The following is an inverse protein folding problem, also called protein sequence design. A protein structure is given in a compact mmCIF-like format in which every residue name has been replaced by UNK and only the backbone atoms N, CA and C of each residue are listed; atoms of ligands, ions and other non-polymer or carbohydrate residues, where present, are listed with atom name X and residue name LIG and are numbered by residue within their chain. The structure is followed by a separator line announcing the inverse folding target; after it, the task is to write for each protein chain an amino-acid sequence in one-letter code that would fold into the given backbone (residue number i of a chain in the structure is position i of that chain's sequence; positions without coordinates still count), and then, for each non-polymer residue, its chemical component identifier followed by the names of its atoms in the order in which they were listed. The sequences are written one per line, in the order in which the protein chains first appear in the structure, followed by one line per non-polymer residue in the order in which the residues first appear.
data_IF_754080174800
#
_entry.id   IF_754080174800
#
_cell.length_a   1.000
_cell.length_b   1.000
_cell.length_c   1.000
_cell.angle_alpha   90.00
_cell.angle_beta   90.00
_cell.angle_gamma   90.00
#
_symmetry.space_group_name_H-M   'P 1'
#
loop_
_entity.id
_entity.type
_entity.pdbx_description
1 polymer ?
#
# COMPACT_ATOMS: atom_id res chain seq x y z
N UNK A 1 -0.65 28.83 -21.58
CA UNK A 1 1.27 27.86 -21.52
C UNK A 1 1.02 26.76 -22.07
N UNK A 2 2.38 26.86 -23.02
CA UNK A 2 2.61 25.34 -23.74
C UNK A 2 2.95 23.97 -22.96
N UNK A 3 2.66 22.90 -23.17
CA UNK A 3 2.63 22.05 -22.66
C UNK A 3 4.30 21.55 -21.80
N UNK A 4 5.19 22.03 -23.12
CA UNK A 4 6.76 22.26 -22.29
C UNK A 4 7.24 22.90 -21.03
N UNK A 5 6.85 24.00 -21.22
CA UNK A 5 6.75 25.39 -20.20
C UNK A 5 6.12 24.40 -18.69
N UNK A 6 4.49 24.11 -18.92
CA UNK A 6 4.06 22.95 -17.52
C UNK A 6 4.73 22.20 -17.52
N UNK A 7 5.24 21.23 -18.04
CA UNK A 7 6.37 20.51 -17.78
C UNK A 7 7.40 20.61 -16.25
N UNK A 8 8.22 21.80 -17.27
CA UNK A 8 9.28 22.44 -16.69
C UNK A 8 9.00 22.96 -15.20
N UNK A 9 8.01 23.25 -14.95
CA UNK A 9 6.99 23.99 -13.78
C UNK A 9 7.21 23.18 -12.56
N UNK A 10 6.32 22.05 -12.98
CA UNK A 10 5.61 20.90 -12.19
C UNK A 10 7.38 20.50 -11.95
N UNK A 11 7.99 19.98 -12.66
CA UNK A 11 9.18 19.26 -12.33
C UNK A 11 10.31 19.94 -11.35
N UNK A 12 10.00 21.52 -11.47
CA UNK A 12 10.97 22.50 -10.64
C UNK A 12 10.50 22.22 -9.09
N UNK A 13 8.90 22.28 -9.32
CA UNK A 13 8.42 21.88 -8.21
C UNK A 13 8.26 20.41 -7.29
N UNK A 14 8.21 19.77 -8.09
CA UNK A 14 8.46 18.10 -7.48
C UNK A 14 10.16 18.20 -6.97
N UNK A 15 10.60 18.98 -7.52
CA UNK A 15 11.98 18.85 -6.80
C UNK A 15 12.06 19.80 -5.67
N UNK A 16 11.90 20.75 -5.69
CA UNK A 16 11.49 21.68 -4.88
C UNK A 16 11.14 21.21 -3.43
N UNK A 17 9.93 20.04 -3.48
CA UNK A 17 9.18 19.39 -2.51
C UNK A 17 10.03 17.98 -1.90
N UNK A 18 10.59 17.74 -2.96
CA UNK A 18 11.04 16.34 -2.70
C UNK A 18 12.81 16.47 -1.65
N UNK A 19 12.99 18.04 -1.60
CA UNK A 19 14.31 18.29 -0.84
C UNK A 19 13.88 18.72 0.12
N UNK A 20 12.43 18.60 0.66
CA UNK A 20 11.99 18.89 1.90
C UNK A 20 12.15 17.68 3.09
N UNK A 21 12.26 16.62 2.34
CA UNK A 21 13.04 15.54 2.74
C UNK A 21 14.13 15.31 3.07
N UNK A 22 14.73 15.98 4.18
CA UNK A 22 16.43 15.88 4.32
C UNK A 22 16.46 15.09 5.07
N UNK A 23 15.98 14.55 6.05
CA UNK A 23 16.37 13.14 6.30
C UNK A 23 16.15 12.04 5.95
N UNK A 24 16.21 11.97 5.10
CA UNK A 24 17.29 10.84 3.74
C UNK A 24 18.17 9.96 4.72
N UNK A 25 17.92 8.77 5.13
CA UNK A 25 19.51 7.72 5.50
C UNK A 25 19.23 6.97 4.45
N UNK A 26 20.74 7.02 3.65
CA UNK A 26 21.49 6.06 3.06
C UNK A 26 21.50 4.37 3.71
N UNK A 27 20.75 3.54 3.94
CA UNK A 27 21.43 2.01 4.61
C UNK A 27 22.02 1.86 4.33
N UNK A 28 22.60 0.59 4.69
CA UNK A 28 24.08 -0.50 3.86
C UNK A 28 22.74 -1.63 2.78
N UNK A 29 23.48 -2.08 2.16
CA UNK A 29 22.98 -3.24 1.24
C UNK A 29 22.86 -4.27 1.77
N UNK A 30 22.22 -5.30 1.99
CA UNK A 30 21.69 -6.57 3.02
C UNK A 30 20.38 -7.37 1.87
N UNK A 31 21.14 -8.87 1.78
CA UNK A 31 19.95 -9.25 1.25
C UNK A 31 18.69 -9.62 2.39
N UNK A 32 18.81 -9.84 3.84
CA UNK A 32 17.75 -9.92 4.54
C UNK A 32 17.02 -11.02 4.39
N UNK A 33 17.96 -12.43 4.08
CA UNK A 33 17.37 -13.71 3.73
C UNK A 33 16.39 -13.96 5.16
N UNK A 34 16.88 -13.67 6.65
CA UNK A 34 16.58 -13.77 7.69
C UNK A 34 15.13 -13.68 7.66
N UNK A 35 14.13 -12.89 7.01
CA UNK A 35 13.11 -12.13 6.92
C UNK A 35 12.41 -12.66 6.61
N UNK A 36 13.30 -13.54 5.59
CA UNK A 36 12.05 -14.57 4.89
C UNK A 36 11.82 -15.58 5.69
N UNK A 37 11.96 -16.66 6.47
CA UNK A 37 11.36 -17.52 7.18
C UNK A 37 10.28 -17.60 7.81
N UNK A 38 10.09 -16.72 8.65
CA UNK A 38 9.12 -16.09 9.48
C UNK A 38 7.85 -16.41 9.42
N UNK A 39 7.38 -16.83 8.25
CA UNK A 39 6.17 -16.17 7.40
C UNK A 39 5.76 -17.34 6.35
N UNK A 40 5.92 -18.64 6.61
CA UNK A 40 5.28 -19.25 5.81
C UNK A 40 5.67 -20.73 5.82
N UNK A 41 5.11 -21.81 6.64
CA UNK A 41 5.27 -23.07 6.79
C UNK A 41 4.88 -24.01 5.76
N UNK A 42 4.57 -23.60 4.85
CA UNK A 42 4.51 -24.17 3.71
C UNK A 42 5.85 -24.28 2.43
N UNK A 43 6.56 -23.33 3.23
CA UNK A 43 7.65 -23.33 2.10
C UNK A 43 9.16 -23.42 3.01
N UNK A 44 8.96 -24.04 4.47
CA UNK A 44 10.26 -24.28 5.21
C UNK A 44 10.53 -25.23 4.72
N UNK A 45 9.27 -26.43 4.49
CA UNK A 45 10.13 -27.78 3.75
C UNK A 45 10.91 -27.80 2.41
N UNK A 46 11.32 -27.11 1.90
CA UNK A 46 11.70 -26.88 0.15
C UNK A 46 13.18 -26.72 0.68
N UNK A 47 13.28 -25.12 2.04
CA UNK A 47 14.47 -24.60 2.27
C UNK A 47 15.47 -25.53 3.22
N UNK A 48 14.71 -26.24 4.08
CA UNK A 48 15.62 -27.08 4.54
C UNK A 48 16.55 -27.97 3.40
N UNK A 49 16.26 -28.31 2.56
CA UNK A 49 16.93 -29.31 1.11
C UNK A 49 18.01 -28.40 0.95
N UNK A 50 17.64 -27.11 0.54
CA UNK A 50 18.51 -25.91 0.10
C UNK A 50 19.96 -25.36 0.43
N UNK A 51 20.01 -25.88 2.48
CA UNK A 51 20.98 -25.37 3.09
C UNK A 51 22.14 -26.18 3.06
N UNK A 52 22.00 -27.33 2.06
CA UNK A 52 23.33 -28.30 1.52
C UNK A 52 24.29 -27.90 0.41
N UNK A 53 23.31 -27.09 -0.64
CA UNK A 53 23.97 -26.93 -1.85
C UNK A 53 24.19 -26.08 -2.59
N UNK A 54 25.28 -24.95 -1.79
CA UNK A 54 25.78 -24.04 -1.94
C UNK A 54 25.11 -22.59 -2.93
N UNK A 55 24.02 -22.78 -2.28
CA UNK A 55 23.62 -21.46 -2.84
C UNK A 55 23.30 -20.01 -2.51
N UNK A 56 23.64 -18.78 -3.18
CA UNK A 56 23.98 -17.99 -2.51
C UNK A 56 22.53 -17.02 -2.00
N UNK A 57 22.74 -16.49 -1.17
CA UNK A 57 21.41 -15.63 -0.13
C UNK A 57 21.17 -14.73 -1.72
N UNK A 58 21.51 -14.09 -2.66
CA UNK A 58 20.89 -14.14 -4.18
C UNK A 58 19.84 -15.08 -4.60
N UNK A 59 19.95 -16.40 -4.49
CA UNK A 59 19.39 -17.19 -5.33
C UNK A 59 18.58 -17.63 -4.32
N UNK A 60 18.12 -17.56 -2.78
CA UNK A 60 17.56 -18.23 -1.86
C UNK A 60 16.15 -16.77 -2.17
N UNK A 61 16.71 -15.13 -2.45
CA UNK A 61 15.53 -14.34 -2.89
C UNK A 61 15.12 -14.71 -3.62
N UNK A 62 15.75 -14.86 -4.62
CA UNK A 62 14.78 -14.99 -6.09
C UNK A 62 14.40 -16.37 -5.80
N UNK A 63 14.65 -17.22 -5.52
CA UNK A 63 13.53 -18.60 -5.70
C UNK A 63 12.14 -18.72 -4.29
N UNK A 64 12.54 -17.69 -3.19
CA UNK A 64 11.32 -16.95 -2.52
C UNK A 64 10.60 -16.26 -3.67
N UNK A 65 10.81 -15.32 -4.25
CA UNK A 65 10.17 -14.57 -4.91
C UNK A 65 9.08 -15.70 -6.16
N UNK A 66 9.74 -16.70 -6.69
CA UNK A 66 8.93 -17.45 -7.60
C UNK A 66 8.13 -18.42 -6.73
N UNK A 67 8.33 -18.76 -5.69
CA UNK A 67 7.46 -19.41 -4.61
C UNK A 67 6.34 -18.65 -4.42
N UNK A 68 6.55 -17.43 -3.61
CA UNK A 68 5.65 -16.37 -2.87
C UNK A 68 4.66 -16.13 -4.41
N UNK A 69 5.03 -16.23 -5.72
CA UNK A 69 4.22 -15.53 -6.24
C UNK A 69 3.30 -16.83 -6.83
N UNK A 70 3.58 -18.03 -6.88
CA UNK A 70 3.33 -19.51 -7.40
C UNK A 70 2.10 -20.20 -6.62
N UNK A 71 2.14 -19.71 -5.44
CA UNK A 71 1.78 -19.63 -3.42
C UNK A 71 1.09 -18.80 -3.46
N UNK A 72 0.58 -17.68 -3.96
CA UNK A 72 0.20 -16.15 -3.30
C UNK A 72 -0.98 -16.19 -2.83
N UNK A 73 -1.76 -16.88 -2.84
CA UNK A 73 -3.26 -16.77 -1.67
C UNK A 73 -2.28 -17.48 -0.16
N UNK A 74 -1.42 -18.23 -0.19
CA UNK A 74 -1.06 -18.30 0.69
C UNK A 74 0.45 -17.63 1.62
N UNK A 75 0.64 -16.92 0.48
CA UNK A 75 1.99 -15.78 0.49
C UNK A 75 1.19 -14.61 1.30
N UNK A 76 -0.52 -14.01 0.62
CA UNK A 76 -0.90 -13.09 1.13
C UNK A 76 -2.46 -13.46 2.00
N UNK A 77 -2.25 -14.87 2.34
CA UNK A 77 -3.63 -14.99 3.28
C UNK A 77 -2.88 -15.57 4.77
N UNK A 78 -3.65 -15.39 5.40
CA UNK A 78 -3.83 -15.92 7.27
C UNK A 78 -4.80 -16.72 7.49
N UNK A 79 -4.55 -17.77 8.31
CA UNK A 79 -5.45 -18.68 9.14
C UNK A 79 -5.91 -18.02 10.33
N UNK A 80 -5.38 -17.30 10.54
CA UNK A 80 -5.54 -16.33 12.24
C UNK A 80 -6.20 -15.12 12.02
N UNK A 81 -7.07 -14.85 12.28
CA UNK A 81 -7.72 -13.54 13.05
C UNK A 81 -7.38 -12.83 14.12
N UNK A 82 -6.90 -11.46 14.08
CA UNK A 82 -6.63 -11.55 15.75
C UNK A 82 -7.65 -10.98 16.58
N UNK A 83 -7.23 -10.59 17.83
CA UNK A 83 -7.94 -10.26 18.71
C UNK A 83 -7.93 -8.41 18.03
N UNK A 84 -8.92 -7.85 17.89
CA UNK A 84 -9.10 -6.48 17.72
C UNK A 84 -9.90 -5.43 19.21
N UNK A 85 -9.21 -4.46 19.50
CA UNK A 85 -9.77 -3.52 20.75
C UNK A 85 -10.37 -2.49 19.84
N UNK A 86 -11.04 -2.08 20.26
CA UNK A 86 -11.32 -0.63 20.07
C UNK A 86 -11.61 0.27 21.28
N UNK A 87 -10.63 1.61 21.22
CA UNK A 87 -10.73 2.42 22.05
C UNK A 87 -11.69 3.94 21.05
N UNK A 88 -12.17 4.37 21.50
CA UNK A 88 -12.67 5.66 20.96
C UNK A 88 -12.77 5.37 19.44
N UNK A 89 -11.83 6.30 18.98
CA UNK A 89 -11.12 6.41 17.73
C UNK A 89 -10.19 5.12 16.87
N UNK A 90 -9.65 4.54 18.08
CA UNK A 90 -8.00 3.86 18.10
C UNK A 90 -8.47 2.57 18.02
N UNK A 91 -8.44 1.90 16.74
CA UNK A 91 -8.48 0.51 16.60
C UNK A 91 -7.13 -0.05 16.53
N UNK A 92 -6.75 -1.33 17.76
CA UNK A 92 -5.68 -1.82 17.71
C UNK A 92 -5.86 -3.03 17.48
N UNK A 93 -4.63 -4.25 17.62
CA UNK A 93 -4.67 -5.33 16.89
C UNK A 93 -3.08 -6.21 16.70
N UNK A 94 -2.60 -7.02 17.20
CA UNK A 94 -1.57 -8.02 16.91
C UNK A 94 -1.38 -8.29 15.39
N UNK A 95 -0.58 -7.59 14.40
CA UNK A 95 0.07 -8.36 13.67
C UNK A 95 0.22 -9.53 13.21
N UNK A 96 -0.45 -10.58 12.61
CA UNK A 96 -0.08 -11.77 12.10
C UNK A 96 1.46 -11.93 11.71
N UNK A 97 1.64 -11.15 11.28
CA UNK A 97 3.38 -11.26 10.83
C UNK A 97 4.66 -10.86 12.29
N UNK A 98 5.07 -11.71 12.65
CA UNK A 98 5.76 -11.06 13.74
C UNK A 98 7.44 -10.68 13.15
N UNK A 99 7.56 -9.93 13.68
CA UNK A 99 9.09 -9.32 13.32
C UNK A 99 10.17 -9.03 14.90
N UNK A 100 11.33 -8.49 14.24
CA UNK A 100 12.29 -8.74 15.75
C UNK A 100 11.93 -7.48 16.68
N UNK A 101 10.64 -6.65 15.79
CA UNK A 101 10.86 -5.38 16.52
C UNK A 101 9.49 -5.39 17.11
N UNK A 102 9.30 -5.16 18.14
CA UNK A 102 7.98 -5.13 18.77
C UNK A 102 6.90 -4.29 18.63
N UNK A 103 7.69 -2.89 18.62
CA UNK A 103 6.78 -1.10 17.76
C UNK A 103 5.73 -1.67 16.87
N UNK A 104 6.76 -2.42 15.65
CA UNK A 104 5.95 -2.90 14.18
C UNK A 104 4.92 -3.78 14.61
N UNK A 105 4.92 -5.01 15.52
CA UNK A 105 4.01 -6.02 15.78
C UNK A 105 2.58 -5.81 16.41
N UNK A 106 2.63 -4.74 16.76
CA UNK A 106 0.86 -3.16 17.08
C UNK A 106 0.75 -3.25 16.31
N UNK A 107 -0.70 -3.80 15.44
CA UNK A 107 -1.34 -2.55 14.60
C UNK A 107 -2.20 -1.44 14.78
N UNK A 108 -2.17 -0.23 14.50
CA UNK A 108 -2.80 0.72 14.86
C UNK A 108 -3.61 1.08 13.73
N UNK A 109 -4.71 1.83 13.65
CA UNK A 109 -5.83 2.08 12.97
C UNK A 109 -6.66 3.22 13.28
N UNK A 110 -6.73 4.26 12.74
CA UNK A 110 -7.95 5.35 13.18
C UNK A 110 -9.23 5.21 12.59
N UNK A 111 -10.06 4.73 13.30
CA UNK A 111 -11.11 4.51 12.83
C UNK A 111 -12.31 5.70 12.42
N UNK A 112 -13.19 6.19 11.96
CA UNK A 112 -13.79 7.60 11.26
C UNK A 112 -15.67 6.45 11.06
N UNK A 113 -15.96 6.35 11.94
CA UNK A 113 -17.47 5.98 11.90
C UNK A 113 -18.28 7.19 11.02
N UNK A 114 -19.28 6.58 10.36
CA UNK A 114 -20.49 7.82 9.85
C UNK A 114 -21.32 8.20 11.05
N UNK A 115 -21.49 9.52 11.50
CA UNK A 115 -22.23 10.20 12.52
C UNK A 115 -23.76 10.14 12.16
N UNK A 116 -23.94 9.59 13.69
CA UNK A 116 -25.51 9.62 13.70
C UNK A 116 -25.93 10.66 12.95
N UNK A 117 -27.44 10.58 12.18
CA UNK A 117 -28.23 11.84 11.93
C UNK A 117 -28.84 12.17 12.84
N UNK A 118 -28.76 13.29 13.68
CA UNK A 118 -29.55 14.30 14.64
C UNK A 118 -29.46 13.48 16.14
N UNK A 119 -28.47 13.91 16.56
CA UNK A 119 -28.54 14.27 17.94
C UNK A 119 -27.15 13.14 18.71
N UNK A 120 -27.29 13.50 19.98
CA UNK A 120 -26.42 12.70 21.09
C UNK A 120 -26.13 11.49 20.59
N UNK A 121 -25.25 10.71 20.43
CA UNK A 121 -24.48 9.13 20.12
C UNK A 121 -25.07 7.98 21.62
N UNK A 122 -26.60 7.71 21.20
CA UNK A 122 -27.14 7.24 21.87
C UNK A 122 -26.16 5.62 21.95
N UNK A 123 -25.45 4.91 22.68
CA UNK A 123 -24.65 3.83 22.44
C UNK A 123 -25.61 2.64 22.13
N UNK A 124 -26.87 2.47 22.82
CA UNK A 124 -28.04 1.96 22.32
C UNK A 124 -28.53 1.46 20.80
N UNK A 125 -28.11 2.66 20.10
CA UNK A 125 -28.29 2.84 18.76
C UNK A 125 -27.25 2.95 17.78
N UNK A 126 -26.45 2.59 18.33
CA UNK A 126 -24.89 2.78 17.39
C UNK A 126 -25.24 1.64 16.58
N UNK A 127 -25.48 0.54 17.00
CA UNK A 127 -26.07 -0.68 16.42
C UNK A 127 -26.65 -0.89 15.10
N UNK A 128 -28.05 0.06 14.88
CA UNK A 128 -28.79 0.12 13.83
C UNK A 128 -28.80 1.54 12.90
N UNK A 129 -27.65 2.70 13.23
CA UNK A 129 -26.81 3.09 12.78
C UNK A 129 -25.74 2.67 11.47
N UNK A 130 -25.39 1.42 11.93
CA UNK A 130 -24.05 0.56 11.22
C UNK A 130 -25.17 0.09 10.56
N UNK A 131 -26.62 -0.87 10.33
CA UNK A 131 -26.62 -1.71 9.42
C UNK A 131 -27.23 -0.74 8.45
N UNK A 132 -28.05 0.70 8.93
CA UNK A 132 -28.46 1.36 7.38
C UNK A 132 -27.58 2.09 6.37
N UNK A 133 -26.46 1.67 7.01
CA UNK A 133 -25.57 2.23 5.62
C UNK A 133 -24.32 1.31 5.16
N UNK A 134 -24.25 0.42 6.17
CA UNK A 134 -22.96 -1.01 5.47
C UNK A 134 -21.63 -0.82 4.65
N UNK A 135 -21.17 0.80 4.99
CA UNK A 135 -20.19 0.67 3.54
C UNK A 135 -19.06 1.33 4.35
N UNK A 136 -18.10 0.94 4.10
CA UNK A 136 -16.34 1.19 4.85
C UNK A 136 -15.93 1.13 3.58
N UNK A 137 -14.47 2.01 3.96
CA UNK A 137 -13.24 2.35 3.35
C UNK A 137 -11.91 1.75 4.07
N UNK A 138 -11.16 1.18 3.73
CA UNK A 138 -10.14 0.74 4.35
C UNK A 138 -8.79 2.26 3.19
N UNK A 139 -8.23 3.17 4.17
CA UNK A 139 -7.22 3.76 3.77
C UNK A 139 -5.75 3.85 4.14
N UNK A 140 -4.86 3.61 2.85
CA UNK A 140 -3.84 2.92 3.25
C UNK A 140 -2.45 4.33 2.73
N UNK A 141 -2.01 5.20 3.47
CA UNK A 141 -0.96 6.31 2.94
C UNK A 141 -0.06 6.32 2.41
N UNK A 142 0.53 7.19 2.01
CA UNK A 142 2.00 7.11 1.65
C UNK A 142 2.93 6.93 2.07
N UNK A 143 4.19 6.17 1.90
CA UNK A 143 5.25 6.10 3.07
C UNK A 143 5.69 7.30 3.44
N UNK A 144 6.23 7.29 4.53
CA UNK A 144 6.67 8.14 5.76
C UNK A 144 5.30 9.61 6.14
N UNK A 145 4.21 8.81 5.85
CA UNK A 145 3.18 9.62 6.33
C UNK A 145 2.92 9.79 7.77
N UNK A 146 2.80 11.09 8.45
CA UNK A 146 2.57 11.01 10.02
C UNK A 146 1.00 10.84 10.17
N UNK A 147 0.64 10.61 11.11
CA UNK A 147 -0.46 10.35 11.77
C UNK A 147 -1.52 11.23 10.91
N UNK A 148 -1.59 12.77 11.16
CA UNK A 148 -2.54 13.37 10.51
C UNK A 148 -2.73 13.58 9.32
N UNK A 149 -1.53 12.67 8.08
CA UNK A 149 -2.02 12.71 6.76
C UNK A 149 -3.35 11.39 6.53
N UNK A 150 -3.70 12.20 5.83
CA UNK A 150 -4.76 11.36 4.92
C UNK A 150 -5.73 11.15 6.28
N UNK A 151 -5.97 11.98 7.22
CA UNK A 151 -7.07 11.87 7.81
C UNK A 151 -8.23 12.93 7.20
N UNK A 152 -8.20 14.06 6.25
CA UNK A 152 -8.81 14.89 5.58
C UNK A 152 -9.78 14.31 5.01
N UNK A 153 -9.00 12.89 3.84
CA UNK A 153 -9.53 12.17 2.91
C UNK A 153 -10.64 11.20 3.81
N UNK A 154 -10.51 10.72 4.94
CA UNK A 154 -11.87 9.88 6.06
C UNK A 154 -12.37 10.93 6.08
N UNK A 155 -12.50 12.01 6.79
CA UNK A 155 -13.57 12.89 7.14
C UNK A 155 -14.51 12.97 5.67
N UNK A 156 -13.83 13.39 4.16
CA UNK A 156 -14.53 13.73 3.07
C UNK A 156 -15.35 12.33 2.95
N UNK A 157 -14.68 11.23 3.29
CA UNK A 157 -15.77 9.68 2.93
C UNK A 157 -16.95 9.81 3.57
N UNK A 158 -16.59 9.95 5.42
CA UNK A 158 -17.43 10.37 6.34
C UNK A 158 -18.59 11.33 5.80
N UNK A 159 -18.60 12.60 5.84
CA UNK A 159 -19.23 13.29 4.72
C UNK A 159 -19.91 12.76 3.57
N UNK A 160 -19.09 11.80 2.69
CA UNK A 160 -20.16 11.03 1.97
C UNK A 160 -21.31 9.92 2.25
N UNK A 161 -20.69 9.36 3.96
CA UNK A 161 -22.15 8.56 4.43
C UNK A 161 -20.94 7.13 4.17
N UNK A 162 -19.86 7.28 3.95
CA UNK A 162 -18.89 6.01 3.88
C UNK A 162 -17.92 6.17 5.48
N UNK A 163 -18.07 4.88 6.47
CA UNK A 163 -16.81 4.70 7.40
C UNK A 163 -15.53 4.68 6.54
N UNK A 164 -14.66 5.26 7.35
CA UNK A 164 -13.51 4.83 7.24
C UNK A 164 -12.11 4.32 8.13
N UNK A 165 -11.30 3.49 7.78
CA UNK A 165 -10.43 3.23 8.76
C UNK A 165 -8.94 3.35 7.98
N UNK A 166 -8.39 4.29 8.41
CA UNK A 166 -6.70 4.75 8.16
C UNK A 166 -5.47 4.03 9.22
N UNK A 167 -5.01 2.79 8.31
CA UNK A 167 -4.30 2.27 8.89
C UNK A 167 -2.86 2.65 8.78
N UNK A 168 -1.83 2.19 9.66
CA UNK A 168 -0.73 3.20 10.60
C UNK A 168 0.12 1.79 9.72
N UNK A 169 0.60 2.09 8.69
CA UNK A 169 1.62 0.74 7.79
C UNK A 169 2.66 0.73 8.98
N UNK A 170 3.38 -0.35 8.31
CA UNK A 170 4.28 -1.41 8.92
C UNK A 170 5.60 0.16 9.29
N UNK A 171 5.82 0.25 10.67
CA UNK A 171 7.14 0.90 10.99
C UNK A 171 6.68 2.31 10.94
N UNK A 172 5.68 2.97 10.42
CA UNK A 172 5.04 4.33 10.48
C UNK A 172 4.25 4.36 12.04
N UNK A 173 3.98 5.71 12.28
CA UNK A 173 3.49 6.34 13.09
C UNK A 173 3.91 5.89 14.73
N UNK A 174 3.09 5.44 15.47
CA UNK A 174 3.43 4.55 16.45
C UNK A 174 3.86 3.01 16.54
N UNK A 175 4.30 2.45 14.97
CA UNK A 175 4.92 1.41 14.57
C UNK A 175 6.29 1.68 14.39
N UNK A 176 6.47 3.01 14.49
CA UNK A 176 7.93 3.55 14.56
C UNK A 176 8.92 3.24 15.16
N UNK A 177 10.38 2.74 15.36
CA UNK A 177 11.47 2.29 15.96
C UNK A 177 12.01 3.02 16.79
N UNK A 178 12.16 3.30 18.07
CA UNK A 178 12.75 4.19 18.57
C UNK A 178 13.73 4.82 17.88
N UNK A 179 14.53 5.75 17.88
CA UNK A 179 15.23 6.45 17.43
C UNK A 179 15.58 7.25 15.66
N UNK A 180 14.35 6.14 15.26
CA UNK A 180 13.62 6.71 13.40
C UNK A 180 12.97 7.92 13.46
N UNK A 181 13.20 9.00 12.62
CA UNK A 181 12.15 9.97 11.88
C UNK A 181 11.40 9.04 11.05
N UNK A 182 11.77 7.92 10.41
CA UNK A 182 11.43 7.92 8.70
C UNK A 182 11.04 5.85 8.75
N UNK A 183 9.90 6.09 8.29
CA UNK A 183 9.73 4.40 7.97
C UNK A 183 10.64 3.64 7.36
N UNK A 184 12.13 3.69 7.04
CA UNK A 184 12.96 3.60 6.31
C UNK A 184 13.13 1.86 6.07
N UNK A 185 12.55 1.17 7.37
CA UNK A 185 12.32 -0.14 7.00
C UNK A 185 11.07 -0.81 6.24
N UNK A 186 10.46 -0.16 6.08
CA UNK A 186 9.28 -0.28 4.99
C UNK A 186 9.68 -0.24 3.33
N UNK A 187 10.39 0.25 3.48
CA UNK A 187 11.26 0.46 1.85
C UNK A 187 13.08 0.77 1.94
N UNK A 188 13.84 -0.35 1.87
CA UNK A 188 14.89 -0.10 1.91
C UNK A 188 15.83 -0.86 1.22
N UNK A 189 17.72 -0.33 1.28
CA UNK A 189 18.18 -1.69 0.81
C UNK A 189 18.34 -2.99 1.31
N UNK A 190 18.03 -3.34 2.86
CA UNK A 190 17.76 -4.61 2.80
C UNK A 190 16.15 -5.19 2.00
N UNK A 191 16.77 -6.05 1.35
CA UNK A 191 15.92 -6.96 0.35
C UNK A 191 14.88 -7.94 0.83
N UNK A 192 15.04 -8.68 1.98
CA UNK A 192 14.10 -9.52 2.30
C UNK A 192 12.80 -8.73 3.28
N UNK A 193 13.96 -7.52 4.60
CA UNK A 193 12.96 -6.64 5.54
C UNK A 193 12.24 -5.78 4.14
N UNK A 194 12.45 -5.75 3.59
CA UNK A 194 11.31 -4.88 2.69
C UNK A 194 9.93 -5.86 1.83
N UNK A 195 10.73 -6.97 1.73
CA UNK A 195 9.50 -8.12 1.26
C UNK A 195 8.68 -8.20 2.29
N UNK A 196 9.28 -9.11 3.74
CA UNK A 196 8.51 -8.64 5.09
C UNK A 196 7.77 -7.46 5.34
N UNK A 197 7.85 -6.36 4.91
CA UNK A 197 7.01 -5.61 5.48
C UNK A 197 5.77 -5.21 4.68
N UNK A 198 5.75 -5.29 3.03
CA UNK A 198 5.11 -5.00 2.52
C UNK A 198 4.10 -6.26 2.80
N UNK A 199 4.80 -7.43 2.45
CA UNK A 199 3.88 -8.37 3.08
C UNK A 199 2.84 -8.41 4.05
N UNK A 200 3.79 -7.83 5.49
CA UNK A 200 2.91 -7.70 6.35
C UNK A 200 2.01 -6.58 6.56
N UNK A 201 2.00 -5.37 5.51
CA UNK A 201 0.66 -4.51 5.08
C UNK A 201 -0.13 -5.10 4.48
N UNK A 202 -0.51 -5.69 3.52
CA UNK A 202 -0.81 -6.51 2.82
C UNK A 202 -1.82 -7.23 4.05
N UNK A 203 -0.95 -8.01 4.90
CA UNK A 203 -2.03 -8.78 5.47
C UNK A 203 -2.36 -7.79 7.09
N UNK A 204 -1.98 -7.15 7.39
CA UNK A 204 -2.78 -6.39 8.53
C UNK A 204 -4.09 -5.76 7.77
N UNK A 205 -4.09 -4.87 6.33
CA UNK A 205 -5.10 -4.29 5.82
C UNK A 205 -5.97 -5.48 5.61
N UNK A 206 -6.07 -7.10 5.48
CA UNK A 206 -7.00 -7.99 5.22
C UNK A 206 -7.67 -8.25 6.95
N UNK A 207 -6.78 -8.27 7.61
CA UNK A 207 -7.51 -8.33 9.21
C UNK A 207 -8.28 -6.87 9.64
N UNK A 208 -7.95 -6.04 9.03
CA UNK A 208 -8.98 -4.73 9.15
C UNK A 208 -10.48 -4.93 8.29
N UNK A 209 -10.21 -5.46 6.87
CA UNK A 209 -11.18 -5.95 6.82
C UNK A 209 -11.82 -7.01 7.14
N UNK A 210 -11.18 -8.03 8.22
CA UNK A 210 -12.15 -8.83 8.59
C UNK A 210 -12.60 -7.94 10.18
N UNK A 211 -12.04 -7.08 10.48
CA UNK A 211 -13.31 -6.45 11.35
C UNK A 211 -14.17 -5.78 11.03
N UNK A 212 -14.03 -4.92 10.16
CA UNK A 212 -14.62 -4.37 8.88
C UNK A 212 -16.48 -4.90 9.12
N UNK A 213 -15.54 -6.48 8.08
CA UNK A 213 -17.12 -7.39 8.20
C UNK A 213 -17.62 -7.74 9.63
N UNK A 214 -17.02 -7.94 10.71
CA UNK A 214 -17.40 -8.39 11.94
C UNK A 214 -18.14 -7.26 12.43
N UNK A 215 -18.20 -6.03 11.63
CA UNK A 215 -18.57 -4.96 12.64
C UNK A 215 -20.18 -4.72 11.63
N UNK A 216 -20.35 -5.39 11.05
CA UNK A 216 -21.74 -5.13 9.89
C UNK A 216 -21.81 -4.75 8.79
N UNK A 217 -20.33 -4.16 8.01
CA UNK A 217 -20.27 -3.43 6.79
C UNK A 217 -19.88 -4.52 6.22
N UNK A 218 -21.24 -4.66 4.98
CA UNK A 218 -21.29 -5.28 4.06
C UNK A 218 -20.63 -4.98 2.70
N UNK A 219 -20.15 -3.75 2.46
CA UNK A 219 -19.73 -3.26 1.62
C UNK A 219 -17.84 -2.64 2.03
N UNK A 220 -17.27 -3.50 1.35
CA UNK A 220 -15.81 -2.68 1.79
C UNK A 220 -15.14 -2.32 0.67
N UNK A 221 -14.34 -0.92 0.38
CA UNK A 221 -13.49 -0.62 -0.69
C UNK A 221 -12.01 -0.56 0.26
N UNK A 222 -10.75 0.04 -1.02
CA UNK A 222 -9.69 -0.17 -0.26
C UNK A 222 -9.34 1.57 -1.21
N UNK A 223 -8.44 2.32 -0.66
CA UNK A 223 -8.04 3.43 -1.26
C UNK A 223 -6.74 3.35 -0.64
N UNK A 224 -5.50 3.72 -1.63
CA UNK A 224 -3.82 3.98 -1.39
C UNK A 224 -3.55 4.92 -2.26
N UNK A 225 -2.81 5.34 -1.73
CA UNK A 225 -1.69 6.47 -2.12
C UNK A 225 -0.29 6.10 -2.08
N UNK A 226 0.66 5.94 -3.47
CA UNK A 226 2.04 5.95 -3.07
C UNK A 226 2.13 4.44 -3.09
N UNK A 227 3.04 4.17 -2.00
CA UNK A 227 3.29 3.03 -1.59
C UNK A 227 1.72 2.57 -1.49
N UNK A 228 1.17 2.99 -0.42
CA UNK A 228 -0.24 2.69 -0.13
C UNK A 228 -0.87 2.12 -1.05
N UNK A 229 -0.98 2.64 -2.32
CA UNK A 229 -1.59 2.01 -3.77
C UNK A 229 -1.07 1.03 -3.85
N UNK A 230 0.04 0.82 -3.90
CA UNK A 230 0.87 -0.46 -4.29
C UNK A 230 0.11 -1.54 -3.62
N UNK A 231 0.47 -1.54 -2.29
CA UNK A 231 -0.52 -2.43 -0.93
C UNK A 231 -1.51 -2.74 -1.38
N UNK A 232 -2.87 -1.32 -1.30
CA UNK A 232 -3.80 -1.83 -1.87
C UNK A 232 -4.01 -2.70 -2.84
N UNK A 233 -3.19 -2.45 -3.95
CA UNK A 233 -3.66 -3.11 -5.36
C UNK A 233 -3.62 -4.47 -5.19
N UNK A 234 -2.05 -5.12 -4.13
CA UNK A 234 -1.70 -6.02 -4.03
C UNK A 234 -3.04 -7.02 -2.88
N UNK A 235 -3.63 -6.25 -2.05
CA UNK A 235 -4.90 -6.41 -1.09
C UNK A 235 -5.59 -6.83 -1.77
N UNK A 236 -6.21 -5.85 -3.07
CA UNK A 236 -7.43 -6.10 -3.50
C UNK A 236 -7.63 -7.39 -4.11
N UNK A 237 -6.45 -7.79 -4.78
CA UNK A 237 -6.41 -8.92 -6.07
C UNK A 237 -6.48 -9.95 -5.38
N UNK A 238 -5.67 -10.04 -3.87
CA UNK A 238 -6.17 -11.14 -3.00
C UNK A 238 -7.36 -11.54 -1.87
N UNK A 239 -8.29 -10.70 -1.92
CA UNK A 239 -9.33 -9.92 -1.21
C UNK A 239 -10.47 -10.35 -1.86
N UNK A 240 -11.10 -10.73 -2.29
CA UNK A 240 -12.20 -10.86 -3.02
C UNK A 240 -13.52 -10.24 -2.44
N UNK A 241 -13.45 -9.60 -0.92
CA UNK A 241 -14.52 -9.31 -0.40
C UNK A 241 -14.42 -7.94 -0.63
N UNK A 242 -13.12 -7.02 -1.04
CA UNK A 242 -13.14 -5.78 -1.07
C UNK A 242 -13.91 -5.49 -2.75
N UNK A 243 -15.07 -4.55 -2.74
CA UNK A 243 -15.51 -4.10 -4.12
C UNK A 243 -15.19 -3.48 -4.63
N UNK A 244 -15.08 -2.27 -4.22
CA UNK A 244 -14.25 -0.91 -5.04
C UNK A 244 -12.68 -1.02 -4.30
N UNK A 245 -11.94 -0.40 -5.91
CA UNK A 245 -10.57 -0.03 -5.11
C UNK A 245 -10.32 1.20 -5.89
N UNK A 246 -9.27 2.26 -5.16
CA UNK A 246 -8.75 3.31 -5.83
C UNK A 246 -7.31 3.55 -5.81
N UNK A 247 -6.67 3.66 -6.39
CA UNK A 247 -5.53 4.09 -6.30
C UNK A 247 -4.75 4.89 -7.39
N UNK A 248 -4.16 5.72 -5.59
CA UNK A 248 -3.73 7.28 -6.19
C UNK A 248 -1.72 6.96 -6.31
N UNK A 249 -1.37 6.96 -7.56
CA UNK A 249 -0.46 6.38 -7.69
C UNK A 249 0.35 5.11 -7.74
N UNK A 250 -0.29 4.04 -8.13
CA UNK A 250 0.10 2.94 -8.01
C UNK A 250 1.01 2.32 -9.85
N UNK A 251 1.90 1.55 -9.59
CA UNK A 251 2.85 1.39 -10.64
C UNK A 251 2.95 -0.09 -10.86
N UNK A 252 3.25 -1.00 -12.03
CA UNK A 252 3.93 -2.33 -12.27
C UNK A 252 4.82 -2.99 -11.26
N UNK A 253 5.99 -2.50 -11.28
CA UNK A 253 7.12 -3.21 -10.57
C UNK A 253 7.76 -2.35 -9.12
N UNK A 254 7.63 -3.13 -7.97
CA UNK A 254 8.07 -2.01 -6.68
C UNK A 254 9.73 -1.89 -6.85
N UNK A 255 10.08 -2.79 -8.04
CA UNK A 255 11.96 -2.46 -7.95
C UNK A 255 11.92 -1.37 -8.95
N UNK A 256 11.24 -1.20 -9.53
CA UNK A 256 11.12 -0.04 -11.18
C UNK A 256 11.09 1.48 -9.78
N UNK A 257 9.94 1.15 -8.72
CA UNK A 257 9.62 2.53 -8.54
C UNK A 257 10.97 3.13 -7.61
N UNK A 258 11.22 2.00 -7.09
CA UNK A 258 12.67 2.24 -6.26
C UNK A 258 14.20 2.87 -7.07
N UNK A 259 14.15 1.51 -8.05
CA UNK A 259 15.15 2.58 -9.13
C UNK A 259 15.32 3.97 -9.37
N UNK A 260 13.95 3.95 -10.15
CA UNK A 260 13.72 5.14 -10.75
C UNK A 260 12.91 6.27 -10.41
N UNK A 261 12.65 6.28 -8.90
CA UNK A 261 11.89 7.35 -8.76
C UNK A 261 12.65 8.33 -7.78
N UNK A 262 12.13 9.66 -7.43
CA UNK A 262 12.95 10.64 -7.14
C UNK A 262 12.47 10.50 -5.54
N UNK A 263 11.67 9.96 -5.20
CA UNK A 263 10.96 9.98 -3.66
C UNK A 263 12.15 8.44 -3.06
N UNK A 264 12.75 7.70 -3.95
CA UNK A 264 14.05 6.30 -3.37
C UNK A 264 15.52 6.80 -3.73
N UNK A 265 15.42 7.72 -4.11
CA UNK A 265 17.08 7.67 -4.64
C UNK A 265 17.89 7.52 -3.95
N UNK A 266 17.95 7.67 -2.59
CA UNK A 266 18.44 7.12 -1.12
C UNK A 266 18.78 5.76 -1.08
N UNK A 267 17.70 5.16 -1.45
CA UNK A 267 18.01 3.64 -1.17
C UNK A 267 18.38 2.70 -2.46
N UNK A 268 17.95 3.56 -3.64
CA UNK A 268 18.55 3.34 -5.01
C UNK A 268 20.35 3.11 -4.51
N UNK A 269 20.51 4.30 -3.79
CA UNK A 269 22.29 4.46 -4.07
C UNK A 269 23.34 3.30 -3.14
N UNK A 270 22.21 2.90 -2.34
CA UNK A 270 22.87 1.29 -1.80
C UNK A 270 22.74 0.63 -2.70
N UNK A 271 21.67 0.24 -3.28
CA UNK A 271 21.41 -0.68 -4.25
C UNK A 271 22.40 -1.16 -5.64
N UNK A 272 22.83 -0.14 -6.00
CA UNK A 272 22.98 0.29 -7.47
C UNK A 272 24.69 0.02 -7.52
N UNK A 273 25.79 -0.39 -6.30
CA UNK A 273 26.66 -0.68 -5.87
C UNK A 273 26.39 -2.47 -5.41
N UNK A 274 25.50 -3.31 -6.17
CA UNK A 274 25.52 -4.31 -5.51
C UNK A 274 24.96 -4.82 -6.70
N UNK A 275 23.64 -4.35 -7.49
CA UNK A 275 22.49 -5.16 -7.99
C UNK A 275 22.17 -4.44 -9.09
N UNK A 276 21.98 -4.75 -10.45
CA UNK A 276 21.33 -4.39 -11.55
C UNK A 276 19.77 -4.09 -10.99
N UNK A 277 19.52 -3.08 -12.02
CA UNK A 277 18.00 -2.80 -12.01
C UNK A 277 17.05 -4.01 -12.07
N UNK A 278 17.44 -4.76 -13.23
CA UNK A 278 16.73 -6.11 -13.00
C UNK A 278 16.88 -7.02 -12.49
N UNK A 279 17.90 -7.32 -11.25
CA UNK A 279 18.12 -7.59 -10.60
C UNK A 279 16.92 -7.26 -9.11
N UNK A 280 16.45 -6.02 -9.11
CA UNK A 280 16.23 -5.18 -7.70
C UNK A 280 14.44 -5.93 -7.95
N UNK A 281 14.29 -5.49 -9.35
CA UNK A 281 12.79 -5.37 -10.08
C UNK A 281 12.46 -7.43 -9.53
N UNK A 282 13.40 -8.59 -10.26
CA UNK A 282 13.62 -9.55 -9.66
C UNK A 282 13.31 -9.78 -8.37
N UNK A 283 14.22 -9.48 -7.44
CA UNK A 283 14.46 -9.61 -5.94
C UNK A 283 12.90 -9.08 -5.45
N UNK A 284 12.02 -8.66 -5.95
CA UNK A 284 10.40 -7.42 -5.21
C UNK A 284 9.57 -7.80 -6.00
N UNK A 285 9.26 -9.12 -7.14
CA UNK A 285 8.48 -9.69 -7.48
C UNK A 285 6.90 -9.84 -6.95
N UNK A 286 7.02 -10.56 -6.04
CA UNK A 286 6.64 -10.99 -4.81
C UNK A 286 5.50 -9.72 -4.04
N UNK A 287 5.84 -8.94 -4.37
CA UNK A 287 5.35 -7.70 -3.63
C UNK A 287 5.22 -6.69 -4.91
N UNK A 288 5.58 -6.91 -6.34
CA UNK A 288 5.13 -6.24 -7.44
C UNK A 288 3.36 -6.50 -8.05
N UNK A 289 2.78 -5.61 -8.02
CA UNK A 289 1.09 -5.85 -8.61
C UNK A 289 1.12 -6.41 -10.00
N UNK A 290 2.14 -6.12 -10.64
CA UNK A 290 2.31 -6.83 -12.33
C UNK A 290 2.31 -8.18 -12.18
N UNK A 291 2.65 -8.96 -10.97
CA UNK A 291 3.14 -10.31 -10.88
C UNK A 291 1.40 -11.07 -11.05
N UNK A 292 0.53 -10.38 -10.56
CA UNK A 292 -0.30 -11.28 -10.38
C UNK A 292 -2.04 -9.70 -11.11
N UNK A 293 -1.50 -9.27 -12.32
CA UNK A 293 -2.63 -8.76 -12.80
C UNK A 293 -3.68 -10.09 -13.55
N UNK A 294 -3.07 -11.40 -14.36
CA UNK A 294 -4.15 -12.26 -15.26
C UNK A 294 -5.17 -12.38 -14.01
N UNK A 295 -5.00 -12.50 -12.19
CA UNK A 295 -5.71 -12.86 -11.29
C UNK A 295 -6.94 -11.99 -11.63
N UNK A 296 -7.34 -10.97 -11.94
CA UNK A 296 -8.17 -9.96 -12.36
C UNK A 296 -8.67 -10.31 -13.26
N UNK A 297 -8.33 -10.94 -14.31
CA UNK A 297 -9.34 -11.20 -15.63
C UNK A 297 -10.54 -11.99 -15.52
N UNK A 298 -11.68 -11.04 -15.82
CA UNK A 298 -12.74 -11.53 -16.11
C UNK A 298 -13.49 -11.08 -14.75
N UNK A 299 -12.52 -10.08 -13.47
CA UNK A 299 -13.13 -9.89 -12.49
C UNK A 299 -14.30 -8.67 -12.77
N UNK A 300 -15.17 -8.58 -12.24
CA UNK A 300 -16.06 -7.55 -12.27
C UNK A 300 -16.61 -6.55 -11.11
N UNK A 301 -15.72 -6.06 -10.29
CA UNK A 301 -15.20 -5.53 -9.24
C UNK A 301 -14.96 -4.28 -10.20
N UNK A 302 -15.31 -2.88 -9.50
CA UNK A 302 -15.03 -1.72 -9.79
C UNK A 302 -13.47 -1.15 -8.97
N UNK A 303 -12.61 -0.61 -10.32
CA UNK A 303 -11.16 0.02 -9.81
C UNK A 303 -10.58 1.09 -10.00
N UNK A 304 -10.80 2.28 -9.82
CA UNK A 304 -9.74 3.42 -10.55
C UNK A 304 -8.21 3.86 -10.33
N UNK A 305 -7.77 3.84 -11.03
CA UNK A 305 -6.44 4.52 -11.02
C UNK A 305 -6.09 6.06 -11.41
N UNK A 306 -5.49 6.16 -10.04
CA UNK A 306 -5.45 8.22 -10.58
C UNK A 306 -3.56 8.32 -10.70
N UNK A 307 -3.22 8.89 -11.85
CA UNK A 307 -2.16 8.99 -12.83
C UNK A 307 -1.63 10.37 -12.59
N UNK A 308 -0.32 10.63 -12.29
CA UNK A 308 0.48 12.21 -12.51
C UNK A 308 0.95 12.25 -13.85
N UNK A 309 0.42 12.91 -14.85
CA UNK A 309 1.51 13.07 -15.89
C UNK A 309 2.77 13.30 -15.65
N UNK A 310 3.31 14.12 -14.94
CA UNK A 310 4.51 14.91 -14.22
C UNK A 310 5.23 14.03 -13.56
N UNK A 311 4.55 12.81 -13.08
CA UNK A 311 5.28 12.00 -11.75
C UNK A 311 6.72 11.90 -12.18
N UNK A 312 7.57 12.27 -11.44
CA UNK A 312 9.00 11.40 -10.69
C UNK A 312 9.47 10.48 -9.80
N UNK A 313 8.18 9.92 -9.28
CA UNK A 313 8.57 9.18 -8.49
C UNK A 313 7.50 7.73 -8.77
N UNK A 314 6.34 7.86 -9.35
CA UNK A 314 5.65 6.74 -10.01
C UNK A 314 6.05 7.25 -11.43
N UNK A 315 6.99 6.98 -12.41
CA UNK A 315 7.01 7.81 -13.67
C UNK A 315 6.24 7.44 -14.45
N UNK A 316 5.17 8.31 -15.50
CA UNK A 316 4.23 7.73 -16.77
C UNK A 316 4.89 6.64 -17.71
N UNK A 317 6.00 6.41 -17.23
CA UNK A 317 6.91 5.32 -18.48
C UNK A 317 6.10 3.75 -17.44
N UNK A 318 6.44 3.83 -16.31
CA UNK A 318 5.72 2.52 -15.34
C UNK A 318 4.22 2.36 -15.09
N UNK A 319 3.63 4.00 -14.84
CA UNK A 319 2.12 3.55 -15.05
C UNK A 319 1.67 2.82 -16.32
N UNK A 320 2.43 3.49 -17.43
CA UNK A 320 2.03 3.14 -18.89
C UNK A 320 2.10 1.14 -18.93
N UNK A 321 3.79 0.41 -18.42
CA UNK A 321 3.37 -0.86 -18.07
C UNK A 321 2.31 -1.32 -17.53
N UNK A 322 1.54 -0.68 -16.41
CA UNK A 322 0.67 -1.28 -15.73
C UNK A 322 -0.18 -1.13 -16.36
N UNK A 323 -0.32 -0.72 -17.08
CA UNK A 323 -1.83 0.07 -18.48
C UNK A 323 -1.79 -1.35 -19.05
N UNK A 324 -0.27 -1.14 -20.14
CA UNK A 324 -0.53 -2.63 -20.99
C UNK A 324 -0.64 -3.98 -20.32
N UNK A 325 0.09 -3.99 -19.51
CA UNK A 325 -0.56 -5.48 -18.64
C UNK A 325 -2.25 -5.29 -18.46
N UNK A 326 -2.73 -4.61 -17.98
CA UNK A 326 -3.93 -4.67 -17.70
C UNK A 326 -5.15 -5.08 -18.56
N UNK A 327 -4.81 -4.07 -19.99
CA UNK A 327 -5.07 -3.99 -21.63
C UNK A 327 -5.02 -5.96 -22.01
N UNK A 328 -3.99 -6.26 -22.00
CA UNK A 328 -3.18 -7.54 -22.05
C UNK A 328 -4.07 -8.99 -21.51
N UNK A 329 -4.24 -8.18 -20.52
CA UNK A 329 -5.08 -9.50 -19.52
C UNK A 329 -6.63 -9.23 -19.47
N UNK A 330 -7.28 -8.48 -19.97
CA UNK A 330 -8.53 -7.79 -20.33
C UNK A 330 -9.22 -7.46 -18.90
N UNK A 331 -8.25 -6.72 -18.08
CA UNK A 331 -8.67 -6.13 -16.86
C UNK A 331 -9.42 -5.08 -17.21
N UNK A 332 -10.77 -4.45 -16.50
CA UNK A 332 -11.53 -3.53 -16.87
C UNK A 332 -11.09 -2.56 -15.58
N UNK A 333 -10.30 -1.56 -15.58
CA UNK A 333 -9.70 -0.39 -14.73
C UNK A 333 -10.17 0.77 -15.27
N UNK A 334 -10.82 1.81 -14.55
CA UNK A 334 -11.25 3.05 -14.73
C UNK A 334 -9.72 4.07 -14.61
N UNK A 335 -9.55 4.97 -15.55
CA UNK A 335 -8.16 5.61 -15.53
C UNK A 335 -8.44 7.26 -15.61
N UNK A 336 -7.95 7.96 -14.39
CA UNK A 336 -7.87 9.11 -14.44
C UNK A 336 -6.02 9.60 -14.27
N UNK A 337 -6.00 10.56 -15.41
CA UNK A 337 -4.25 10.88 -15.43
C UNK A 337 -5.09 12.81 -14.83
N UNK A 338 -3.92 13.05 -14.23
CA UNK A 338 -4.10 14.56 -13.84
C UNK A 338 -2.65 15.02 -13.81
N UNK A 339 -2.74 17.05 -14.13
CA UNK A 339 -1.78 17.46 -14.65
C UNK A 339 -0.93 17.85 -14.01
N UNK A 340 -0.37 16.79 -12.68
CA UNK A 340 0.66 17.12 -11.83
C UNK A 340 1.91 16.08 -11.63
N UNK A 341 2.66 16.42 -10.91
CA UNK A 341 3.30 15.17 -10.61
C UNK A 341 2.65 14.58 -9.02
N UNK A 342 3.79 13.67 -8.48
CA UNK A 342 3.64 13.17 -7.45
C UNK A 342 3.44 14.11 -6.10
N UNK A 343 4.52 14.71 -5.45
CA UNK A 343 4.77 15.64 -5.01
C UNK A 343 3.21 16.57 -5.03
N UNK A 344 2.93 17.03 -6.09
CA UNK A 344 2.34 18.14 -6.14
C UNK A 344 0.77 17.87 -6.58
N UNK A 345 0.53 16.21 -6.51
CA UNK A 345 -0.93 15.73 -6.31
C UNK A 345 -1.47 16.34 -5.06
N UNK A 346 -0.55 16.46 -4.18
CA UNK A 346 -1.31 16.38 -2.68
C UNK A 346 -1.27 18.12 -2.14
N UNK A 347 -0.90 18.89 -3.51
CA UNK A 347 -1.24 20.20 -3.02
C UNK A 347 -2.32 20.75 -3.92
N UNK A 348 -2.47 21.96 -3.81
CA UNK A 348 -3.88 22.72 -4.09
C UNK A 348 -3.43 23.36 -5.46
N UNK A 349 -4.32 23.36 -6.67
CA UNK A 349 -5.62 22.64 -6.92
C UNK A 349 -6.03 21.14 -6.73
N UNK A 350 -4.57 20.69 -6.95
CA UNK A 350 -5.06 19.23 -7.30
C UNK A 350 -5.25 17.89 -6.61
N UNK A 351 -5.22 18.02 -5.18
CA UNK A 351 -5.33 17.45 -3.94
C UNK A 351 -7.01 17.66 -3.60
N UNK A 352 -7.62 18.55 -4.36
CA UNK A 352 -8.85 18.94 -4.36
C UNK A 352 -9.91 18.12 -5.11
N UNK A 353 -9.22 18.14 -6.20
CA UNK A 353 -9.93 17.16 -7.72
C UNK A 353 -9.23 15.53 -7.56
N UNK A 354 -8.35 15.16 -6.47
CA UNK A 354 -7.85 14.24 -6.45
C UNK A 354 -8.89 13.64 -5.34
N UNK A 355 -9.37 14.48 -4.34
CA UNK A 355 -10.36 13.87 -3.20
C UNK A 355 -11.95 13.89 -3.72
N UNK A 356 -12.17 15.10 -4.77
CA UNK A 356 -13.08 14.85 -5.88
C UNK A 356 -13.69 13.33 -6.27
N UNK A 357 -12.42 12.81 -7.00
CA UNK A 357 -12.47 11.69 -7.94
C UNK A 357 -12.54 10.52 -6.86
N UNK A 358 -11.70 10.96 -5.77
CA UNK A 358 -11.84 9.58 -4.72
C UNK A 358 -13.47 9.66 -4.21
N UNK A 359 -13.83 10.36 -3.33
CA UNK A 359 -15.14 10.15 -3.03
C UNK A 359 -16.05 10.25 -3.64
N UNK A 360 -16.19 10.42 -5.13
CA UNK A 360 -17.20 10.79 -6.33
C UNK A 360 -17.36 8.90 -6.42
N UNK A 361 -15.91 8.17 -7.39
CA UNK A 361 -15.79 6.75 -7.32
C UNK A 361 -16.55 6.19 -6.26
N UNK A 362 -16.11 6.14 -5.07
CA UNK A 362 -16.50 5.22 -3.88
C UNK A 362 -18.09 5.52 -3.77
N UNK A 363 -18.70 6.96 -3.47
CA UNK A 363 -19.80 7.05 -3.89
C UNK A 363 -21.07 6.28 -4.90
N UNK A 364 -20.46 6.47 -6.08
CA UNK A 364 -21.16 5.55 -7.05
C UNK A 364 -21.08 3.73 -7.26
N UNK A 365 -19.85 3.81 -6.70
CA UNK A 365 -19.31 2.70 -6.93
C UNK A 365 -19.28 1.08 -5.36
N UNK A 366 -19.88 1.81 -4.57
CA UNK A 366 -19.46 1.30 -3.25
C UNK A 366 -20.52 1.88 -2.68
#
# INVERSE_FOLDING_TARGET
MGPIMLRRLIHSWEHKLARRDNNRVVRPFEWGSEFLDYSLPSLNGEQSRSNGNGHTERDRIFRFNDLAIAKSESFFGSQTVPEFSLDGEWLQFESVVRTPYAENNTVNCRYFPVPARGGVPDSSRAHEVKRARGRAVVVLPHWNAKAAEHVAVCELLNRAGLAAVRLSLPYHDKRMLPGFERADYMVSSNIGRTLQANRQAVLDTRSVVDWLISQGYEQVGILGTSLGSCIAFLTFIHDKRLRVGVYNHVSSYFGDVVWDGLTTKHVRHSLEMHLTRDEVRRAWLAISPNSYIDRLSGDTRRELLISARYDLSFTPALSRLLFEECDRQSVKLDRKKVLCGHYTLGRAPYKYYAGYLIVNYFRKHL
#
